data_IF_977543806788
#
_entry.id   IF_977543806788
#
_cell.length_a   1.000
_cell.length_b   1.000
_cell.length_c   1.000
_cell.angle_alpha   90.00
_cell.angle_beta   90.00
_cell.angle_gamma   90.00
#
_symmetry.space_group_name_H-M   'P 1'
#
loop_
_entity.id
_entity.type
_entity.pdbx_description
1 polymer ?
#
# COMPACT_ATOMS: atom_id res chain seq x y z
N UNK A 1 -0.58 -5.67 3.88
CA UNK A 1 0.62 -6.43 2.52
C UNK A 1 -0.52 -5.72 1.32
N UNK A 2 -0.80 -5.21 0.63
CA UNK A 2 -1.14 -4.70 -0.40
C UNK A 2 -1.07 -5.76 -1.56
N UNK A 3 -0.91 -7.33 -1.41
CA UNK A 3 -0.50 -7.93 -2.11
C UNK A 3 -1.09 -9.05 -2.73
N UNK A 4 -2.98 -8.36 -2.83
CA UNK A 4 -3.94 -9.47 -3.11
C UNK A 4 -4.08 -9.19 -4.69
N UNK A 5 -3.20 -9.75 -5.48
CA UNK A 5 -3.11 -9.15 -6.71
C UNK A 5 -4.80 -10.62 -7.11
N UNK A 6 -6.03 -10.06 -8.17
CA UNK A 6 -6.90 -11.34 -8.43
C UNK A 6 -6.17 -11.85 -9.98
N UNK A 7 -6.51 -12.65 -10.18
CA UNK A 7 -6.30 -13.66 -11.54
C UNK A 7 -5.90 -13.06 -12.79
N UNK A 8 -7.10 -12.01 -12.68
CA UNK A 8 -7.33 -11.15 -13.85
C UNK A 8 -6.40 -9.99 -14.16
N UNK A 9 -5.73 -9.24 -12.72
CA UNK A 9 -5.12 -8.57 -12.87
C UNK A 9 -3.72 -8.92 -13.30
N UNK A 10 -3.23 -10.22 -12.70
CA UNK A 10 -1.73 -11.09 -13.23
C UNK A 10 -1.79 -11.59 -14.60
N UNK A 11 -3.18 -11.62 -15.38
CA UNK A 11 -3.31 -12.03 -16.37
C UNK A 11 -3.16 -10.75 -17.33
N UNK A 12 -3.72 -9.55 -16.80
CA UNK A 12 -3.22 -8.21 -17.58
C UNK A 12 -2.27 -7.26 -17.31
N UNK A 13 -1.41 -7.88 -16.49
CA UNK A 13 -0.05 -7.10 -15.87
C UNK A 13 0.91 -6.62 -16.88
N UNK A 14 1.06 -5.68 -17.32
CA UNK A 14 1.61 -5.43 -18.10
C UNK A 14 3.46 -5.23 -17.25
N UNK A 15 4.58 -5.36 -17.96
CA UNK A 15 5.98 -5.25 -17.78
C UNK A 15 6.94 -4.42 -19.02
N UNK A 16 7.87 -3.70 -18.48
CA UNK A 16 8.53 -3.12 -18.49
C UNK A 16 9.55 -3.16 -18.33
N UNK A 17 11.05 -3.17 -19.31
CA UNK A 17 12.24 -2.93 -18.70
C UNK A 17 12.48 -1.64 -17.96
N UNK A 18 13.87 -1.79 -16.55
CA UNK A 18 13.97 -1.01 -15.74
C UNK A 18 15.73 -0.58 -16.63
N UNK A 19 15.54 0.77 -16.88
CA UNK A 19 16.18 2.25 -17.49
C UNK A 19 17.60 1.73 -17.08
N UNK A 20 18.45 1.10 -18.01
CA UNK A 20 19.95 0.79 -17.93
C UNK A 20 20.20 -0.60 -17.51
N UNK A 21 18.52 -1.01 -16.96
CA UNK A 21 18.85 -3.14 -17.17
C UNK A 21 17.94 -3.55 -17.98
N UNK A 22 17.79 -3.43 -19.06
CA UNK A 22 16.93 -3.68 -19.90
C UNK A 22 17.51 -5.39 -20.58
N UNK A 23 16.12 -6.10 -20.63
CA UNK A 23 16.80 -7.60 -20.57
C UNK A 23 16.71 -8.05 -19.53
N UNK A 24 17.28 -7.86 -18.32
CA UNK A 24 17.66 -8.28 -17.21
C UNK A 24 16.34 -8.05 -16.14
N UNK A 25 16.01 -6.70 -15.87
CA UNK A 25 14.71 -6.90 -14.87
C UNK A 25 13.97 -5.62 -15.56
N UNK A 26 12.69 -6.44 -14.88
CA UNK A 26 11.35 -5.67 -15.59
C UNK A 26 10.62 -4.93 -14.00
N UNK A 27 9.94 -4.10 -14.26
CA UNK A 27 8.87 -3.49 -13.62
C UNK A 27 7.67 -3.50 -14.09
N UNK A 28 6.37 -4.06 -13.36
CA UNK A 28 5.15 -4.03 -13.62
C UNK A 28 4.49 -2.39 -13.40
N UNK A 29 3.39 -2.49 -14.27
CA UNK A 29 2.37 -1.41 -13.02
C UNK A 29 1.48 -1.83 -12.40
N UNK A 30 1.16 -2.91 -11.69
CA UNK A 30 1.19 -3.43 -10.67
C UNK A 30 1.93 -3.56 -8.99
N UNK A 31 3.57 -2.76 -9.78
CA UNK A 31 4.35 -2.86 -8.74
C UNK A 31 5.31 -3.59 -7.99
N UNK A 32 5.40 -4.68 -9.27
CA UNK A 32 6.06 -5.57 -8.95
C UNK A 32 7.35 -5.88 -9.94
N UNK A 33 8.39 -6.14 -9.48
CA UNK A 33 9.62 -6.31 -9.90
C UNK A 33 10.50 -8.19 -10.16
N UNK A 34 10.76 -8.17 -11.45
CA UNK A 34 10.94 -9.49 -12.10
C UNK A 34 12.49 -9.64 -12.38
N UNK A 35 13.03 -10.65 -11.90
CA UNK A 35 14.80 -10.85 -12.85
C UNK A 35 15.22 -12.15 -13.83
N UNK A 36 15.94 -11.92 -15.23
CA UNK A 36 15.88 -12.94 -15.95
C UNK A 36 16.91 -13.97 -14.99
N UNK A 37 17.92 -13.41 -14.27
CA UNK A 37 18.82 -13.62 -13.81
C UNK A 37 19.27 -15.73 -14.16
N UNK A 38 18.65 -16.15 -14.04
CA UNK A 38 18.60 -17.63 -14.58
C UNK A 38 17.70 -17.97 -15.66
N UNK A 39 18.06 -17.14 -16.72
CA UNK A 39 17.58 -17.18 -17.77
C UNK A 39 16.09 -17.27 -18.16
N UNK A 40 14.82 -17.25 -17.13
CA UNK A 40 14.03 -17.29 -16.84
C UNK A 40 13.15 -16.08 -16.21
N UNK A 41 12.16 -15.18 -16.42
CA UNK A 41 11.17 -14.26 -15.38
C UNK A 41 11.33 -14.93 -14.29
N UNK A 42 11.37 -14.41 -13.26
CA UNK A 42 11.10 -15.04 -11.56
C UNK A 42 10.80 -13.48 -10.95
N UNK A 43 9.68 -12.89 -10.07
CA UNK A 43 9.23 -12.20 -9.55
C UNK A 43 10.13 -12.14 -8.46
N UNK A 44 10.67 -10.61 -8.19
CA UNK A 44 11.49 -10.88 -6.64
C UNK A 44 10.54 -10.61 -5.74
N UNK A 45 11.27 -10.30 -4.49
CA UNK A 45 10.64 -10.09 -3.44
C UNK A 45 11.15 -8.69 -2.86
N UNK A 46 10.72 -7.67 -2.45
CA UNK A 46 11.34 -6.52 -2.12
C UNK A 46 11.75 -6.77 -0.78
N UNK A 47 11.96 -5.82 -0.06
CA UNK A 47 12.75 -5.52 1.45
C UNK A 47 11.62 -4.52 1.78
N UNK A 48 11.13 -4.42 2.94
CA UNK A 48 11.11 -2.98 3.34
C UNK A 48 12.13 -1.91 3.99
N UNK A 49 12.15 -0.95 3.50
CA UNK A 49 13.01 0.15 4.18
C UNK A 49 13.23 0.61 5.23
N UNK A 50 12.50 0.19 5.70
CA UNK A 50 12.70 0.63 7.30
C UNK A 50 11.28 2.25 7.65
N UNK A 51 11.43 2.74 6.75
CA UNK A 51 9.89 3.69 6.20
C UNK A 51 8.63 3.81 5.53
N UNK A 52 8.54 2.14 5.67
CA UNK A 52 7.32 1.36 4.80
C UNK A 52 7.55 1.83 3.20
N UNK A 53 8.39 2.00 2.46
CA UNK A 53 8.67 1.89 1.20
C UNK A 53 9.29 0.71 0.60
N UNK A 54 9.06 0.27 -0.12
CA UNK A 54 9.39 -1.14 -0.31
C UNK A 54 10.61 -0.79 -1.67
N UNK A 55 11.27 -1.36 -1.43
CA UNK A 55 12.85 -1.36 -2.45
C UNK A 55 13.37 -2.71 -2.75
N UNK A 56 13.93 -2.74 -4.17
CA UNK A 56 14.69 -4.11 -4.65
C UNK A 56 16.25 -4.04 -4.74
N UNK A 57 17.06 -4.60 -4.53
CA UNK A 57 18.55 -4.41 -4.88
C UNK A 57 18.35 -5.16 -6.23
N UNK A 58 19.05 -4.27 -7.32
CA UNK A 58 19.36 -4.35 -8.66
C UNK A 58 20.77 -4.74 -8.62
N UNK A 59 21.46 -6.05 -9.65
CA UNK A 59 22.83 -6.05 -9.56
C UNK A 59 23.39 -5.98 -11.17
N UNK A 60 24.46 -5.16 -11.89
CA UNK A 60 24.75 -4.89 -13.29
C UNK A 60 25.93 -4.80 -13.17
N UNK A 61 27.15 -5.94 -13.89
CA UNK A 61 28.65 -5.33 -13.87
C UNK A 61 29.31 -5.47 -12.50
N UNK A 62 28.95 -6.69 -11.85
CA UNK A 62 29.39 -6.56 -10.25
C UNK A 62 29.18 -5.34 -9.35
N UNK A 63 28.40 -4.51 -9.57
CA UNK A 63 27.41 -3.32 -9.25
C UNK A 63 26.41 -3.86 -8.48
N UNK A 64 25.89 -3.43 -7.73
CA UNK A 64 24.53 -3.43 -6.61
C UNK A 64 23.92 -2.39 -6.46
N UNK A 65 22.59 -2.11 -6.75
CA UNK A 65 21.98 -0.64 -6.44
C UNK A 65 20.63 -0.93 -5.94
N UNK A 66 20.08 -0.39 -5.15
CA UNK A 66 19.12 -0.29 -4.33
C UNK A 66 18.07 0.77 -4.84
N UNK A 67 16.70 0.38 -5.23
CA UNK A 67 16.10 0.80 -5.98
C UNK A 67 14.35 1.15 -5.08
N UNK A 68 13.64 2.28 -4.92
CA UNK A 68 12.47 2.26 -4.39
C UNK A 68 12.03 1.86 -5.80
N UNK A 69 10.72 1.04 -5.57
CA UNK A 69 9.81 0.04 -6.24
C UNK A 69 8.95 0.99 -6.95
N UNK A 70 8.39 2.42 -6.04
CA UNK A 70 7.45 3.55 -6.92
C UNK A 70 8.18 4.58 -7.61
N UNK A 71 9.47 4.89 -7.33
CA UNK A 71 10.26 5.20 -8.79
C UNK A 71 10.39 4.14 -9.84
N UNK A 72 10.56 2.94 -9.58
CA UNK A 72 10.58 2.52 -10.82
C UNK A 72 9.37 2.38 -11.45
N UNK A 73 8.06 1.82 -11.04
CA UNK A 73 6.97 1.91 -12.08
C UNK A 73 6.97 3.39 -12.34
N UNK A 74 7.00 4.31 -11.20
CA UNK A 74 6.79 5.84 -12.39
C UNK A 74 7.50 6.28 -13.24
N UNK A 75 8.66 5.96 -13.21
CA UNK A 75 9.71 5.95 -14.08
C UNK A 75 9.47 5.33 -15.52
N UNK A 76 8.96 3.98 -15.19
CA UNK A 76 8.53 3.49 -16.49
C UNK A 76 6.76 3.39 -17.23
N UNK A 77 6.15 3.88 -16.30
CA UNK A 77 4.66 3.83 -16.75
C UNK A 77 3.95 5.49 -16.58
N UNK A 78 4.43 6.48 -16.05
CA UNK A 78 3.84 7.75 -15.73
C UNK A 78 4.96 9.12 -16.88
N UNK A 79 4.71 9.46 -17.69
CA UNK A 79 5.19 10.20 -18.87
C UNK A 79 5.47 11.56 -16.66
N UNK A 80 6.11 11.92 -16.98
CA UNK A 80 7.16 12.93 -16.57
C UNK A 80 7.35 14.52 -17.63
N UNK A 81 6.29 15.44 -17.56
CA UNK A 81 6.20 16.34 -18.79
C UNK A 81 6.57 17.12 -17.95
N UNK A 82 6.96 17.24 -16.31
CA UNK A 82 7.32 18.43 -16.05
C UNK A 82 8.74 18.42 -14.74
N UNK A 83 9.62 18.79 -14.86
CA UNK A 83 11.04 18.85 -14.51
C UNK A 83 11.10 19.28 -13.41
N UNK A 84 10.00 20.24 -12.45
CA UNK A 84 9.46 20.57 -11.96
C UNK A 84 9.25 19.32 -10.55
N UNK A 85 8.40 18.16 -11.04
CA UNK A 85 8.07 17.48 -10.69
C UNK A 85 8.89 16.05 -10.65
N UNK A 86 10.30 16.08 -9.31
CA UNK A 86 10.89 15.34 -8.80
C UNK A 86 10.26 13.48 -7.95
N UNK A 87 9.22 14.47 -7.01
CA UNK A 87 8.83 13.44 -5.99
C UNK A 87 7.81 12.42 -6.78
N UNK A 88 7.34 11.82 -6.10
CA UNK A 88 6.34 10.51 -6.24
C UNK A 88 5.63 10.73 -5.27
N UNK A 89 4.05 10.88 -5.33
CA UNK A 89 2.85 10.72 -4.20
C UNK A 89 2.67 9.46 -4.36
N UNK A 90 2.02 9.03 -2.92
CA UNK A 90 1.25 7.31 -2.86
C UNK A 90 -0.42 8.56 -2.93
N UNK A 91 -1.00 8.01 -3.80
CA UNK A 91 -2.58 8.78 -3.79
C UNK A 91 -3.24 8.27 -2.59
N UNK A 92 -2.91 7.35 -1.74
CA UNK A 92 -4.25 6.33 -0.91
C UNK A 92 -3.00 6.43 0.52
N UNK A 93 -2.19 7.53 0.38
CA UNK A 93 -1.04 7.61 1.36
C UNK A 93 -0.27 5.98 2.22
N UNK A 94 -0.97 5.44 1.18
CA UNK A 94 -0.28 3.56 1.51
C UNK A 94 1.44 3.73 0.88
N UNK A 95 2.30 3.50 1.53
CA UNK A 95 3.57 3.31 0.74
C UNK A 95 4.40 2.30 0.22
N UNK A 96 3.71 1.38 0.41
CA UNK A 96 4.00 0.02 -0.42
C UNK A 96 2.58 -0.70 -1.50
N UNK A 97 2.09 0.17 -1.51
CA UNK A 97 1.03 0.30 -2.78
C UNK A 97 1.35 1.28 -3.94
N UNK A 98 2.88 -0.23 -4.60
CA UNK A 98 3.12 0.84 -5.57
C UNK A 98 2.67 0.68 -6.94
N UNK A 99 1.14 0.39 -7.45
CA UNK A 99 0.05 0.68 -8.41
C UNK A 99 0.61 1.51 -8.99
N UNK A 100 0.16 1.29 -10.16
CA UNK A 100 0.76 2.78 -10.95
C UNK A 100 -0.52 3.95 -11.35
N UNK A 101 -1.79 3.17 -10.96
CA UNK A 101 -2.81 4.02 -10.41
C UNK A 101 -2.65 4.96 -9.63
N UNK A 102 -1.85 4.29 -8.71
CA UNK A 102 -1.90 4.96 -6.86
C UNK A 102 -0.46 5.62 -7.12
N UNK A 103 -0.26 6.01 -8.02
CA UNK A 103 1.24 7.02 -8.00
C UNK A 103 1.15 7.99 -9.14
N UNK A 104 1.91 9.18 -8.39
CA UNK A 104 1.74 10.53 -9.68
C UNK A 104 3.20 11.29 -9.07
N UNK A 105 3.28 11.72 -10.08
CA UNK A 105 4.68 13.08 -9.86
C UNK A 105 3.99 14.43 -9.57
N UNK A 106 5.17 14.83 -8.52
CA UNK A 106 4.57 15.95 -7.69
C UNK A 106 5.62 16.80 -7.43
N UNK A 107 5.66 18.32 -7.10
CA UNK A 107 6.61 18.82 -6.86
C UNK A 107 6.67 18.63 -5.08
N UNK A 108 7.45 19.49 -4.07
CA UNK A 108 7.87 19.02 -2.92
C UNK A 108 6.76 19.75 -2.04
N UNK A 109 5.80 21.16 -2.57
CA UNK A 109 4.86 21.91 -1.77
C UNK A 109 3.67 21.10 -1.90
N UNK A 110 3.51 20.34 -2.92
CA UNK A 110 2.70 19.47 -3.88
C UNK A 110 2.45 18.54 -2.53
N UNK A 111 3.40 17.58 -2.59
CA UNK A 111 4.14 16.16 -1.54
C UNK A 111 3.77 16.43 0.22
N UNK A 112 4.23 18.30 0.72
CA UNK A 112 3.55 18.07 1.59
C UNK A 112 2.62 18.82 1.93
N UNK A 113 1.92 19.45 1.06
CA UNK A 113 0.15 19.29 1.16
C UNK A 113 -0.38 18.35 1.51
N UNK A 114 0.34 17.66 0.61
CA UNK A 114 -0.67 16.48 0.67
C UNK A 114 -0.97 15.41 1.38
N UNK A 115 0.06 15.46 2.70
CA UNK A 115 0.62 14.74 3.55
C UNK A 115 0.15 15.34 4.53
N UNK A 116 -0.27 16.80 4.40
CA UNK A 116 -0.88 17.60 5.30
C UNK A 116 -2.16 16.84 6.35
N UNK A 117 -2.19 17.66 7.90
CA UNK A 117 -2.94 17.19 8.80
C UNK A 117 -4.52 16.61 8.45
N UNK A 118 -4.45 17.61 7.34
CA UNK A 118 -6.34 17.21 6.80
C UNK A 118 -6.37 15.99 5.75
N UNK A 119 -5.19 15.62 5.06
CA UNK A 119 -5.82 14.03 4.29
C UNK A 119 -5.61 13.37 5.47
N UNK A 120 -4.28 13.28 6.06
CA UNK A 120 -4.40 12.47 7.16
C UNK A 120 -5.51 12.16 8.20
N UNK A 121 -6.41 13.06 8.41
CA UNK A 121 -7.59 13.01 8.64
C UNK A 121 -9.04 12.56 8.33
N UNK A 122 -8.85 12.88 6.84
CA UNK A 122 -9.71 12.18 5.98
C UNK A 122 -9.23 10.59 5.62
N UNK A 123 -8.73 10.15 5.17
CA UNK A 123 -7.84 8.89 5.85
C UNK A 123 -8.01 8.06 7.20
N UNK A 124 -8.23 8.48 7.86
CA UNK A 124 -8.20 7.98 9.04
C UNK A 124 -9.60 8.32 9.33
N UNK A 125 -10.49 9.14 9.10
CA UNK A 125 -11.96 8.97 9.73
C UNK A 125 -12.55 8.31 8.62
N UNK A 126 -12.11 7.75 7.30
CA UNK A 126 -12.57 7.14 6.05
C UNK A 126 -12.45 5.34 6.93
N UNK A 127 -11.15 4.91 7.27
CA UNK A 127 -10.59 3.80 8.24
C UNK A 127 -11.20 3.81 9.22
N UNK A 128 -11.16 4.89 10.04
CA UNK A 128 -12.25 4.60 11.61
C UNK A 128 -13.88 4.51 11.30
N UNK A 129 -14.29 5.09 10.38
CA UNK A 129 -15.89 4.77 9.66
C UNK A 129 -15.75 2.84 9.26
N UNK A 130 -15.12 2.94 8.23
CA UNK A 130 -14.94 1.58 7.71
C UNK A 130 -14.71 0.13 8.90
N UNK A 131 -13.80 0.82 10.03
CA UNK A 131 -13.40 -0.08 10.53
C UNK A 131 -14.94 -0.50 11.83
N UNK A 132 -15.28 0.82 12.48
CA UNK A 132 -16.33 0.74 12.80
C UNK A 132 -17.67 0.53 12.11
N UNK A 133 -18.11 0.40 10.77
CA UNK A 133 -18.80 -0.35 10.42
C UNK A 133 -18.91 -2.00 10.13
N UNK A 134 -17.52 -2.09 10.11
CA UNK A 134 -17.51 -3.66 10.36
C UNK A 134 -17.33 -4.40 11.47
N UNK A 135 -17.04 -3.55 12.58
CA UNK A 135 -17.19 -3.68 13.74
C UNK A 135 -18.74 -4.10 14.13
N UNK A 136 -19.54 -3.13 13.96
CA UNK A 136 -21.11 -3.01 13.85
C UNK A 136 -21.43 -4.09 13.74
N UNK A 137 -21.45 -4.66 12.38
CA UNK A 137 -21.65 -5.68 11.64
C UNK A 137 -21.42 -7.52 12.28
N UNK A 138 -20.27 -7.12 13.01
CA UNK A 138 -19.94 -8.77 13.52
C UNK A 138 -19.94 -8.33 15.23
N UNK A 139 -20.92 -7.09 15.79
CA UNK A 139 -21.11 -7.31 17.04
C UNK A 139 -22.26 -7.75 17.92
N UNK A 140 -22.20 -8.66 18.47
CA UNK A 140 -23.39 -9.31 19.52
C UNK A 140 -23.69 -8.90 20.62
N UNK A 141 -25.04 -8.10 20.97
CA UNK A 141 -25.33 -7.67 22.10
C UNK A 141 -25.69 -8.40 23.13
N UNK A 142 -25.52 -9.76 22.85
CA UNK A 142 -25.69 -10.97 23.96
C UNK A 142 -24.35 -11.21 24.70
N UNK A 143 -23.59 -11.14 23.78
CA UNK A 143 -22.26 -11.66 24.25
C UNK A 143 -21.87 -10.49 25.39
N UNK A 144 -20.23 -10.86 25.67
CA UNK A 144 -19.51 -10.31 27.15
C UNK A 144 -18.64 -9.63 25.83
N UNK A 145 -18.29 -8.46 26.21
CA UNK A 145 -17.27 -7.78 25.70
C UNK A 145 -16.07 -8.26 25.53
N UNK A 146 -15.46 -9.35 26.28
CA UNK A 146 -14.16 -10.03 25.76
C UNK A 146 -14.80 -11.53 24.83
N UNK A 147 -16.04 -11.59 24.89
CA UNK A 147 -16.56 -12.63 23.36
C UNK A 147 -16.63 -11.48 22.43
N UNK A 148 -17.33 -10.65 22.33
CA UNK A 148 -16.96 -9.82 20.91
C UNK A 148 -15.19 -9.33 20.72
N UNK A 149 -14.65 -9.10 21.50
CA UNK A 149 -13.66 -8.91 20.98
C UNK A 149 -12.71 -10.17 20.25
N UNK A 150 -13.05 -11.39 21.02
CA UNK A 150 -12.26 -12.31 20.29
C UNK A 150 -12.57 -12.40 18.96
N UNK A 151 -14.03 -12.35 18.74
CA UNK A 151 -14.80 -12.10 17.37
C UNK A 151 -14.47 -11.02 16.47
N UNK A 152 -14.35 -10.14 16.58
CA UNK A 152 -13.69 -9.17 15.47
C UNK A 152 -12.01 -9.75 15.55
N UNK A 153 -11.48 -9.99 16.78
CA UNK A 153 -10.07 -10.23 16.35
C UNK A 153 -9.55 -11.60 15.59
N UNK A 154 -10.63 -12.52 15.35
CA UNK A 154 -10.66 -13.65 14.43
C UNK A 154 -11.19 -13.27 12.85
N UNK A 155 -11.85 -12.08 13.17
CA UNK A 155 -12.16 -11.46 11.76
C UNK A 155 -10.44 -10.52 11.01
N UNK A 156 -9.74 -10.45 12.06
CA UNK A 156 -8.50 -9.51 11.24
C UNK A 156 -8.97 -7.77 12.12
N UNK A 157 -9.71 -7.66 12.85
CA UNK A 157 -9.84 -6.38 13.77
C UNK A 157 -9.12 -6.10 15.07
N UNK A 158 -8.60 -5.52 15.02
CA UNK A 158 -8.12 -5.15 16.37
C UNK A 158 -8.19 -4.23 16.80
N UNK A 159 -8.71 -4.01 17.83
CA UNK A 159 -9.83 -2.76 18.85
C UNK A 159 -9.43 -3.00 20.47
N UNK A 160 -9.79 -1.38 21.14
CA UNK A 160 -9.76 -1.92 22.46
C UNK A 160 -10.69 -2.17 22.87
N UNK A 161 -10.80 -2.65 24.02
CA UNK A 161 -11.84 -2.50 25.49
C UNK A 161 -13.32 -1.72 24.78
N UNK A 162 -12.32 -0.14 25.14
CA UNK A 162 -13.32 0.98 25.37
C UNK A 162 -13.96 1.15 23.59
N UNK A 163 -13.19 0.47 22.68
CA UNK A 163 -14.41 0.31 21.43
C UNK A 163 -15.44 -0.33 21.54
N UNK A 164 -15.56 -1.57 21.92
CA UNK A 164 -16.74 -2.39 22.44
C UNK A 164 -17.72 -1.10 23.08
N UNK A 165 -16.96 -0.42 24.62
CA UNK A 165 -18.21 0.30 25.51
C UNK A 165 -18.60 1.44 25.35
N UNK A 166 -17.71 1.69 24.35
CA UNK A 166 -18.12 2.94 23.11
C UNK A 166 -19.27 2.61 22.06
N UNK A 167 -19.23 1.32 21.67
CA UNK A 167 -20.57 0.99 20.42
C UNK A 167 -21.70 0.51 21.59
N UNK A 168 -21.52 -0.08 22.63
CA UNK A 168 -22.70 -0.22 23.28
C UNK A 168 -23.49 1.10 23.49
N UNK A 169 -22.76 1.72 24.07
CA UNK A 169 -23.64 3.32 24.18
C UNK A 169 -24.07 4.00 23.07
N UNK A 170 -23.23 3.66 21.88
CA UNK A 170 -23.65 4.53 20.87
C UNK A 170 -24.76 3.89 20.47
N UNK A 171 -25.32 2.60 20.70
CA UNK A 171 -26.78 1.68 20.60
C UNK A 171 -27.76 2.16 21.37
N UNK A 172 -27.08 2.50 22.46
CA UNK A 172 -28.12 2.88 23.56
C UNK A 172 -28.49 1.25 24.77
N UNK A 173 -27.46 0.85 24.57
CA UNK A 173 -27.30 -0.43 25.54
C UNK A 173 -26.91 -0.47 26.90
N UNK A 174 -25.97 0.46 26.73
CA UNK A 174 -25.71 0.85 28.33
C UNK A 174 -25.67 2.63 28.38
N UNK A 175 -25.90 2.84 29.50
CA UNK A 175 -25.34 4.69 30.29
C UNK A 175 -24.30 5.08 30.06
#
# INVERSE_FOLDING_TARGET
>A
MFNNFTETELKNERWRDIEGYEGMYQVSDLGRVRSKKYGYWRVMRPANNGKGYLIVHLKRDGSQKNFLVHRLVASAFIPNTDSSKTIINHINSIRDCNRVENLEWCDYRYNNTYNDIHHRRIVNRISSKYKRDKIAKLYNPDLTTKQNLEIFKANGIDCSRYTVIRLRRDLGLIK
#
